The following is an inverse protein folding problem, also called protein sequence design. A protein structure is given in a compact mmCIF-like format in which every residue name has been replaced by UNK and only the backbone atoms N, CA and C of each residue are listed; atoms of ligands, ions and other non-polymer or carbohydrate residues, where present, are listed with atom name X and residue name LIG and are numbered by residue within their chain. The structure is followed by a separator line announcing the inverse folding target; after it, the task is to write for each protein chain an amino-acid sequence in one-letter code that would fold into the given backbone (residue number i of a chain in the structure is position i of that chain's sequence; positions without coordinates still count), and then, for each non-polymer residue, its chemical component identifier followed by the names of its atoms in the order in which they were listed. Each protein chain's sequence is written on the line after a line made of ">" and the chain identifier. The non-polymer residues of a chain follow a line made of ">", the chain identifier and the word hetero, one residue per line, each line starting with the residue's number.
data_IF_164990881460
#
_entry.id   IF_164990881460
#
_cell.length_a   1.000
_cell.length_b   1.000
_cell.length_c   1.000
_cell.angle_alpha   90.00
_cell.angle_beta   90.00
_cell.angle_gamma   90.00
#
_symmetry.space_group_name_H-M   'P 1'
#
loop_
_entity.id
_entity.type
_entity.pdbx_description
1 polymer ?
#
# COMPACT_ATOMS: atom_id res chain seq x y z
N UNK A 1 11.27 16.25 -6.25
CA UNK A 1 10.84 16.02 -7.27
C UNK A 1 10.12 15.01 -7.76
N UNK A 2 11.02 13.53 -7.51
CA UNK A 2 11.07 12.48 -7.96
C UNK A 2 9.88 11.48 -7.36
N UNK A 3 9.26 11.97 -6.21
CA UNK A 3 8.32 11.23 -5.73
C UNK A 3 6.73 11.56 -6.42
N UNK A 4 6.84 12.41 -7.58
CA UNK A 4 5.09 13.28 -7.67
C UNK A 4 5.07 11.72 -9.18
N UNK A 5 5.63 10.71 -9.13
CA UNK A 5 5.28 9.80 -10.13
C UNK A 5 5.38 8.42 -9.42
N UNK A 6 5.35 8.26 -8.24
CA UNK A 6 5.53 7.12 -7.62
C UNK A 6 4.48 6.62 -6.92
N UNK A 7 4.31 4.97 -7.17
CA UNK A 7 3.50 4.10 -6.66
C UNK A 7 4.14 3.58 -5.57
N UNK A 8 3.49 3.98 -3.84
CA UNK A 8 4.21 2.98 -3.01
C UNK A 8 2.71 1.72 -2.83
N UNK A 9 3.58 1.03 -2.64
CA UNK A 9 2.58 -1.05 -1.94
C UNK A 9 3.41 -1.53 -0.85
N UNK A 10 2.54 -1.40 0.04
CA UNK A 10 2.51 -2.43 1.59
C UNK A 10 1.84 -3.21 1.74
N UNK A 11 2.01 -4.07 3.24
CA UNK A 11 0.95 -4.91 3.22
C UNK A 11 0.40 -4.01 4.51
N UNK A 12 -1.06 -5.35 4.50
CA UNK A 12 -1.99 -4.74 5.37
C UNK A 12 -2.01 -4.92 7.16
N UNK A 13 -0.55 -4.99 7.04
CA UNK A 13 0.09 -5.42 8.67
C UNK A 13 -0.79 -4.30 9.77
N UNK A 14 -0.91 -4.94 10.76
CA UNK A 14 -1.91 -4.07 11.71
C UNK A 14 -1.11 -2.16 11.93
N UNK A 15 0.57 -2.53 12.39
CA UNK A 15 0.62 -1.14 12.01
C UNK A 15 0.37 -0.23 10.75
N UNK A 16 0.39 -0.54 9.82
CA UNK A 16 0.64 -0.01 8.34
C UNK A 16 -1.35 0.20 8.58
N UNK A 17 -2.31 -0.11 8.95
CA UNK A 17 -3.65 0.38 8.54
C UNK A 17 -3.86 1.49 9.83
N UNK A 18 -3.27 1.80 10.02
CA UNK A 18 -3.97 3.51 11.25
C UNK A 18 -4.08 4.45 10.18
N UNK A 19 -4.93 5.37 10.19
CA UNK A 19 -5.55 6.47 9.62
C UNK A 19 -5.08 7.43 9.48
N UNK A 20 -3.38 7.71 10.35
CA UNK A 20 -1.90 8.22 10.29
C UNK A 20 -1.50 8.08 9.14
N UNK A 21 -1.25 6.89 8.94
CA UNK A 21 -0.67 6.31 7.84
C UNK A 21 -0.97 6.06 6.58
N UNK A 22 -3.02 6.50 6.38
CA UNK A 22 -2.88 6.62 5.33
C UNK A 22 -3.65 8.05 4.89
N UNK A 23 -3.39 9.29 5.99
CA UNK A 23 -3.58 10.60 5.53
C UNK A 23 -1.91 11.05 5.12
N UNK A 24 -0.69 10.20 5.77
CA UNK A 24 0.61 10.53 5.44
C UNK A 24 0.87 9.97 3.78
N UNK A 25 0.44 8.80 3.21
CA UNK A 25 0.21 8.38 2.33
C UNK A 25 -0.56 8.97 1.09
N UNK A 26 -1.76 9.59 1.58
CA UNK A 26 -2.51 10.25 0.31
C UNK A 26 -1.96 11.84 0.83
N UNK A 27 -1.13 12.14 1.43
CA UNK A 27 -0.24 13.24 1.13
C UNK A 27 0.61 13.19 0.17
N UNK A 28 1.70 12.29 0.87
CA UNK A 28 2.91 11.82 0.46
C UNK A 28 3.04 11.68 -1.48
N UNK A 29 1.66 11.04 -1.70
CA UNK A 29 1.78 10.06 -3.00
C UNK A 29 0.93 10.39 -3.90
N UNK A 30 -0.15 11.59 -3.46
CA UNK A 30 -1.31 12.38 -3.89
C UNK A 30 -2.12 10.56 -4.20
N UNK A 31 -2.70 9.87 -2.85
CA UNK A 31 -3.52 8.63 -3.73
C UNK A 31 -2.61 7.50 -4.24
N UNK A 32 -2.02 7.47 -4.73
CA UNK A 32 -1.49 6.32 -5.12
C UNK A 32 -0.59 6.08 -4.55
N UNK A 33 -0.96 4.73 -3.57
CA UNK A 33 -0.56 3.58 -2.83
C UNK A 33 -1.44 2.97 -2.92
N UNK A 34 -1.15 1.58 -2.65
CA UNK A 34 -1.78 0.12 -2.88
C UNK A 34 -1.82 -0.43 -1.62
N UNK A 35 -2.62 -0.72 -0.64
CA UNK A 35 -2.68 -1.25 0.64
C UNK A 35 -3.71 -1.28 0.82
N UNK A 36 -4.54 -2.13 2.10
CA UNK A 36 -5.43 -2.58 3.29
C UNK A 36 -5.82 -0.75 3.52
N UNK A 37 -7.02 -0.59 2.76
CA UNK A 37 -7.82 0.29 3.62
C UNK A 37 -8.08 1.62 2.88
N UNK A 38 -7.39 1.42 1.86
CA UNK A 38 -6.95 2.20 0.35
C UNK A 38 -8.77 2.93 -0.12
N UNK A 39 -9.01 3.98 -0.58
CA UNK A 39 -10.02 4.50 -0.52
C UNK A 39 -10.58 3.97 -1.88
N UNK A 40 -9.59 3.66 -3.01
CA UNK A 40 -9.79 3.26 -4.19
C UNK A 40 -10.71 2.37 -4.44
N UNK A 41 -11.54 1.72 -4.99
CA UNK A 41 -13.12 1.24 -5.20
C UNK A 41 -12.71 -0.60 -5.88
N UNK A 42 -11.56 -0.53 -6.49
CA UNK A 42 -11.25 -1.81 -7.00
C UNK A 42 -9.55 -2.23 -6.35
N UNK A 43 -9.34 -1.44 -5.32
CA UNK A 43 -7.99 -2.14 -4.57
C UNK A 43 -7.87 -2.52 -3.12
N UNK A 44 -9.18 -3.42 -2.99
CA UNK A 44 -8.96 -4.24 -1.83
C UNK A 44 -8.34 -5.16 -1.66
N UNK A 45 -7.30 -5.11 -1.03
CA UNK A 45 -6.34 -6.15 -0.92
C UNK A 45 -6.86 -7.84 -0.52
N UNK A 46 -6.94 -8.72 -1.03
CA UNK A 46 -6.94 -9.50 -0.25
C UNK A 46 -6.50 -9.71 1.18
N UNK A 47 -7.03 -10.12 2.09
CA UNK A 47 -6.06 -10.58 3.22
C UNK A 47 -4.99 -11.81 3.08
N UNK A 48 -4.40 -12.22 3.44
CA UNK A 48 -3.07 -13.07 3.57
C UNK A 48 -2.91 -13.98 1.61
N UNK A 49 -2.59 -12.26 0.70
CA UNK A 49 -2.10 -12.70 -0.17
C UNK A 49 -0.59 -12.12 -0.30
N UNK A 50 0.49 -13.21 -0.03
CA UNK A 50 1.88 -12.98 0.06
C UNK A 50 2.36 -12.69 -1.59
N UNK A 51 1.75 -14.20 -2.27
CA UNK A 51 1.62 -14.28 -4.03
C UNK A 51 1.75 -12.95 -4.86
N UNK A 52 0.91 -11.78 -4.38
CA UNK A 52 0.72 -10.70 -4.73
C UNK A 52 1.25 -9.17 -4.28
N UNK A 53 2.18 -9.24 -3.06
CA UNK A 53 3.00 -8.38 -2.98
C UNK A 53 4.53 -8.55 -3.24
N UNK A 54 4.99 -7.90 -4.38
CA UNK A 54 6.46 -8.28 -4.93
C UNK A 54 7.39 -8.91 -3.75
N UNK A 55 7.60 -8.01 -2.70
CA UNK A 55 8.60 -8.15 -1.82
C UNK A 55 8.08 -9.38 -1.08
N UNK A 56 6.77 -10.04 -0.66
CA UNK A 56 7.23 -11.09 -0.12
C UNK A 56 7.03 -12.14 -0.71
N UNK A 57 6.45 -12.23 -2.37
CA UNK A 57 7.10 -13.02 -3.43
C UNK A 57 8.13 -13.19 -3.54
N UNK A 58 8.81 -12.28 -4.30
CA UNK A 58 10.21 -12.34 -5.11
C UNK A 58 11.40 -12.43 -4.42
N UNK A 59 11.38 -11.34 -2.86
CA UNK A 59 12.51 -10.89 -2.28
C UNK A 59 12.39 -12.28 -0.74
N UNK A 60 11.27 -12.34 -0.48
CA UNK A 60 11.53 -13.06 0.84
C UNK A 60 10.79 -14.66 0.62
N UNK A 61 10.07 -14.57 -0.87
CA UNK A 61 9.81 -15.99 -1.05
C UNK A 61 10.99 -17.09 -1.28
#
# INVERSE_FOLDING_TARGET
>A
MLRNRMWFMHDGAPPHFSLAVHQFLNRKFANRWIGRGTQRPNQLWSARSPDLNPVDFFLWG
#
